data_IF_225271149105
#
_entry.id   IF_225271149105
#
_cell.length_a   1.000
_cell.length_b   1.000
_cell.length_c   1.000
_cell.angle_alpha   90.00
_cell.angle_beta   90.00
_cell.angle_gamma   90.00
#
_symmetry.space_group_name_H-M   'P 1'
#
loop_
_entity.id
_entity.type
_entity.pdbx_description
1 polymer ?
#
# COMPACT_ATOMS: atom_id res chain seq x y z
N UNK A 1 -0.49 26.16 -0.34
CA UNK A 1 -2.25 25.98 -0.47
C UNK A 1 -2.16 24.53 0.37
N UNK A 2 -2.61 24.40 1.60
CA UNK A 2 -2.23 23.23 2.35
C UNK A 2 -2.44 21.90 1.75
N UNK A 3 -4.07 21.93 1.30
CA UNK A 3 -4.62 20.70 -0.01
C UNK A 3 -3.81 20.44 -0.79
N UNK A 4 -3.22 21.19 -1.45
CA UNK A 4 -2.54 21.08 -2.78
C UNK A 4 -1.14 20.26 -2.70
N UNK A 5 -0.53 20.84 -1.68
CA UNK A 5 1.16 20.40 -1.25
C UNK A 5 0.63 18.77 -0.72
N UNK A 6 -0.09 18.73 -0.08
CA UNK A 6 -0.79 17.39 0.46
C UNK A 6 -0.73 16.02 -0.73
N UNK A 7 -1.72 16.37 -2.01
CA UNK A 7 -1.89 15.44 -2.75
C UNK A 7 -0.84 15.34 -3.47
N UNK A 8 -0.01 16.81 -3.73
CA UNK A 8 1.52 16.45 -4.72
C UNK A 8 2.17 15.52 -3.64
N UNK A 9 2.69 15.89 -2.77
CA UNK A 9 3.31 14.66 -1.94
C UNK A 9 2.82 12.75 -1.85
N UNK A 10 1.38 12.87 -2.46
CA UNK A 10 0.53 11.30 -2.51
C UNK A 10 1.41 11.15 -3.78
N UNK A 11 0.76 11.99 -4.73
CA UNK A 11 1.38 11.74 -6.68
C UNK A 11 3.01 11.74 -6.54
N UNK A 12 3.47 11.74 -5.86
CA UNK A 12 5.36 11.94 -6.03
C UNK A 12 5.42 10.67 -5.07
N UNK A 13 4.85 10.13 -4.40
CA UNK A 13 5.20 8.79 -3.63
C UNK A 13 4.69 7.48 -4.70
N UNK A 14 3.27 7.97 -5.51
CA UNK A 14 2.98 6.76 -5.69
C UNK A 14 3.74 6.82 -7.17
N UNK A 15 4.10 8.09 -7.58
CA UNK A 15 5.43 7.76 -9.05
C UNK A 15 6.68 7.25 -8.49
N UNK A 16 7.24 7.00 -7.35
CA UNK A 16 8.40 6.77 -6.95
C UNK A 16 8.07 4.90 -6.71
N UNK A 17 7.02 4.79 -6.71
CA UNK A 17 6.67 3.73 -6.42
C UNK A 17 6.48 2.70 -7.84
N UNK A 18 6.24 3.33 -8.79
CA UNK A 18 5.68 2.75 -10.16
C UNK A 18 6.75 2.98 -11.09
N UNK A 19 7.64 3.93 -10.50
CA UNK A 19 9.09 3.79 -11.36
C UNK A 19 9.90 2.66 -10.81
N UNK A 20 9.40 1.86 -9.58
CA UNK A 20 10.13 0.49 -9.37
C UNK A 20 9.10 -0.73 -9.47
N UNK A 21 7.46 -0.29 -10.54
CA UNK A 21 6.51 -1.70 -11.09
C UNK A 21 7.45 -2.80 -11.03
N UNK A 22 8.00 -2.89 -11.89
CA UNK A 22 8.80 -3.69 -12.25
C UNK A 22 9.44 -5.28 -10.93
N UNK A 23 10.32 -4.05 -10.41
CA UNK A 23 10.69 -5.07 -8.81
C UNK A 23 9.19 -5.24 -8.02
N UNK A 24 8.08 -4.56 -7.77
CA UNK A 24 7.20 -4.77 -7.34
C UNK A 24 6.63 -6.09 -7.83
N UNK A 25 6.45 -6.25 -9.06
CA UNK A 25 6.00 -6.77 -9.97
C UNK A 25 6.41 -8.79 -9.90
N UNK A 26 7.35 -8.69 -9.00
CA UNK A 26 8.11 -10.20 -8.13
C UNK A 26 7.78 -10.40 -6.77
N UNK A 27 7.30 -9.91 -6.14
CA UNK A 27 6.56 -9.78 -5.15
C UNK A 27 5.74 -10.96 -5.38
N UNK A 28 5.11 -11.73 -3.90
CA UNK A 28 4.15 -12.48 -3.95
C UNK A 28 2.77 -11.71 -4.09
N UNK A 29 1.69 -12.38 -4.83
CA UNK A 29 0.45 -11.76 -5.12
C UNK A 29 0.13 -10.84 -4.03
N UNK A 30 -0.23 -10.72 -2.72
CA UNK A 30 -0.50 -10.64 -1.68
C UNK A 30 0.65 -9.56 -1.01
N UNK A 31 1.54 -9.37 -0.90
CA UNK A 31 2.69 -8.53 -0.64
C UNK A 31 2.70 -7.61 -2.06
N UNK A 32 1.95 -7.57 -3.22
CA UNK A 32 2.24 -6.85 -4.18
C UNK A 32 0.57 -5.85 -3.75
N UNK A 33 -0.44 -6.67 -3.80
CA UNK A 33 -1.47 -5.85 -3.43
C UNK A 33 -1.42 -4.93 -1.87
N UNK A 34 -0.94 -5.53 -1.08
CA UNK A 34 -0.52 -4.46 0.09
C UNK A 34 0.47 -3.43 -0.10
N UNK A 35 1.33 -3.75 -0.77
CA UNK A 35 2.28 -2.59 -1.31
C UNK A 35 1.49 -1.77 -2.19
N UNK A 36 0.57 -2.00 -2.92
CA UNK A 36 -0.06 -0.85 -3.88
C UNK A 36 -0.82 0.06 -3.38
N UNK A 37 -1.68 -0.33 -2.56
CA UNK A 37 -2.65 -0.16 -1.71
C UNK A 37 -2.05 0.91 -0.70
N UNK A 38 -0.92 0.99 -0.04
CA UNK A 38 -0.06 1.72 0.72
C UNK A 38 0.91 2.64 0.23
N UNK A 39 1.08 2.49 -1.63
CA UNK A 39 1.63 3.20 -2.14
C UNK A 39 1.92 4.80 -1.39
N UNK A 40 1.17 5.49 -1.61
CA UNK A 40 0.97 6.84 -1.32
C UNK A 40 1.13 7.21 0.21
N UNK A 41 1.62 6.00 1.42
CA UNK A 41 1.71 6.42 2.69
C UNK A 41 1.19 7.24 3.64
N UNK A 42 -0.18 7.30 2.74
CA UNK A 42 -1.33 7.86 3.61
C UNK A 42 -2.76 6.95 4.17
N UNK A 43 -2.45 5.35 3.70
CA UNK A 43 -3.58 4.44 4.16
C UNK A 43 -2.16 3.33 4.69
N UNK A 44 -2.20 3.23 6.13
CA UNK A 44 -1.80 2.12 6.43
C UNK A 44 -2.52 0.92 7.11
N UNK A 45 -1.97 0.07 8.08
CA UNK A 45 -2.82 -1.29 8.02
C UNK A 45 -4.10 -1.23 8.63
N UNK A 46 -4.04 0.05 9.94
CA UNK A 46 -5.13 0.29 10.47
C UNK A 46 -6.38 0.86 9.43
N UNK A 47 -6.19 1.40 8.71
CA UNK A 47 -6.92 2.07 7.50
C UNK A 47 -7.54 1.00 6.83
N UNK A 48 -6.59 0.27 6.66
CA UNK A 48 -6.93 -1.31 5.47
C UNK A 48 -7.50 -2.17 6.26
N UNK A 49 -8.12 -2.16 7.92
CA UNK A 49 -8.66 -3.56 8.26
C UNK A 49 -10.49 -2.53 8.34
N UNK A 50 -9.96 -1.05 8.42
CA UNK A 50 -11.31 -0.53 8.64
C UNK A 50 -11.52 -0.17 7.26
N UNK A 51 -11.45 -0.08 5.80
CA UNK A 51 -12.00 -0.10 4.33
C UNK A 51 -11.75 -1.61 4.21
N UNK A 52 -10.89 -2.57 4.27
CA UNK A 52 -11.22 -3.95 3.58
C UNK A 52 -10.81 -4.70 4.16
N UNK A 53 -11.61 -5.25 5.34
CA UNK A 53 -10.99 -6.01 6.61
C UNK A 53 -10.71 -7.74 6.04
N UNK A 54 -11.49 -7.98 5.06
CA UNK A 54 -11.48 -8.95 4.40
C UNK A 54 -10.32 -9.08 3.71
N UNK A 55 -9.18 -7.81 3.16
CA UNK A 55 -8.17 -8.04 2.56
C UNK A 55 -7.09 -7.92 3.34
N UNK A 56 -7.14 -7.77 4.92
CA UNK A 56 -6.10 -7.41 5.87
C UNK A 56 -6.63 -8.69 6.51
N UNK A 57 -7.66 -9.80 6.25
CA UNK A 57 -7.38 -11.27 7.45
C UNK A 57 -6.55 -11.91 6.08
N UNK A 58 -7.21 -11.98 5.08
CA UNK A 58 -6.45 -13.33 4.08
C UNK A 58 -4.92 -12.71 3.73
N UNK A 59 -4.11 -11.04 3.85
CA UNK A 59 -2.85 -10.88 3.77
C UNK A 59 -2.03 -11.42 4.70
N UNK A 60 -2.78 -11.43 6.19
CA UNK A 60 -2.30 -11.62 7.21
C UNK A 60 -2.37 -13.71 7.53
N UNK A 61 -3.24 -14.02 7.14
CA UNK A 61 -3.08 -15.47 6.32
C UNK A 61 -2.21 -15.97 5.81
N UNK A 62 -1.62 -14.89 4.49
CA UNK A 62 -0.42 -15.72 3.98
C UNK A 62 0.83 -15.11 4.39
N UNK A 63 0.87 -14.48 5.07
CA UNK A 63 2.26 -13.76 5.33
C UNK A 63 2.67 -13.90 6.55
N UNK A 64 1.75 -14.85 7.80
CA UNK A 64 1.93 -14.74 9.17
C UNK A 64 1.80 -13.26 9.63
N UNK A 65 1.17 -13.46 10.81
CA UNK A 65 1.23 -11.61 12.01
C UNK A 65 2.52 -11.67 12.00
N UNK A 66 3.47 -11.28 11.35
CA UNK A 66 4.94 -10.46 11.54
C UNK A 66 4.08 -9.45 12.89
N UNK A 67 4.95 -9.58 13.81
CA UNK A 67 4.91 -8.69 15.00
C UNK A 67 4.82 -7.06 14.76
#
# INVERSE_FOLDING_TARGET
>A
RPTADRLLAVAQRSLEWYEQFREHMRLDPWAFVHSYMVRGERLGLDDLRRRAPRFVENYEQHHGTSP
#
